data_IF_824613208432
#
_entry.id   IF_824613208432
#
_cell.length_a   1.000
_cell.length_b   1.000
_cell.length_c   1.000
_cell.angle_alpha   90.00
_cell.angle_beta   90.00
_cell.angle_gamma   90.00
#
_symmetry.space_group_name_H-M   'P 1'
#
loop_
_entity.id
_entity.type
_entity.pdbx_description
1 polymer ?
#
# COMPACT_ATOMS: atom_id res chain seq x y z
N UNK A 1 15.32 40.96 -5.74
CA UNK A 1 15.60 40.10 -4.69
C UNK A 1 15.38 38.72 -4.89
N UNK A 2 16.61 38.29 -5.82
CA UNK A 2 16.31 36.61 -6.20
C UNK A 2 15.94 35.59 -5.39
N UNK A 3 15.28 35.00 -5.50
CA UNK A 3 14.96 33.55 -4.40
C UNK A 3 16.48 32.69 -5.09
N UNK A 4 17.38 32.40 -4.15
CA UNK A 4 18.64 31.38 -4.22
C UNK A 4 17.30 30.40 -4.38
N UNK A 5 17.35 29.17 -5.14
CA UNK A 5 16.98 28.02 -5.11
C UNK A 5 17.65 27.22 -4.19
N UNK A 6 16.99 26.37 -3.50
CA UNK A 6 17.43 25.36 -2.38
C UNK A 6 18.69 24.28 -3.28
N UNK A 7 19.48 24.67 -3.40
CA UNK A 7 20.52 23.49 -3.87
C UNK A 7 20.31 22.24 -3.57
N UNK A 8 19.71 21.48 -3.97
CA UNK A 8 19.34 20.00 -3.79
C UNK A 8 20.57 19.58 -3.27
N UNK A 9 20.90 18.82 -2.32
CA UNK A 9 22.27 17.64 -1.92
C UNK A 9 22.38 16.99 -2.48
N UNK A 10 23.50 16.44 -3.40
CA UNK A 10 23.40 15.57 -4.28
C UNK A 10 22.86 13.97 -3.67
N UNK A 11 22.17 13.76 -4.19
CA UNK A 11 21.48 12.40 -3.96
C UNK A 11 22.75 11.37 -4.35
N UNK A 12 22.97 10.35 -3.06
CA UNK A 12 23.37 9.46 -3.25
C UNK A 12 22.73 8.18 -4.19
N UNK A 13 23.77 7.32 -4.80
CA UNK A 13 23.31 6.64 -5.80
C UNK A 13 22.30 5.29 -4.93
N UNK A 14 21.60 5.45 -4.33
CA UNK A 14 20.30 4.60 -3.94
C UNK A 14 19.30 3.72 -4.51
N UNK A 15 20.09 2.98 -5.70
CA UNK A 15 19.75 1.97 -6.67
C UNK A 15 19.01 0.52 -6.26
N UNK A 16 19.52 0.76 -4.91
CA UNK A 16 18.34 -0.11 -3.65
C UNK A 16 17.15 0.28 -2.93
N UNK A 17 16.43 -0.06 -2.72
CA UNK A 17 15.60 0.83 -2.07
C UNK A 17 15.51 0.44 -0.15
N UNK A 18 16.27 -0.79 0.24
CA UNK A 18 17.27 -0.80 1.41
C UNK A 18 18.40 0.44 1.65
N UNK A 19 19.07 0.46 0.92
CA UNK A 19 19.86 1.63 1.27
C UNK A 19 19.43 3.16 1.19
N UNK A 20 17.95 3.35 0.66
CA UNK A 20 17.26 4.43 0.53
C UNK A 20 16.49 4.80 1.45
N UNK A 21 16.11 3.73 2.82
CA UNK A 21 15.53 3.82 3.78
C UNK A 21 16.29 3.78 4.73
N UNK A 22 17.81 3.22 4.48
CA UNK A 22 18.72 3.43 5.63
C UNK A 22 19.20 5.25 5.09
N UNK A 23 19.59 5.69 4.29
CA UNK A 23 19.76 6.95 4.10
C UNK A 23 19.09 7.51 4.49
N UNK A 24 17.09 7.60 4.50
CA UNK A 24 16.49 8.54 5.12
C UNK A 24 16.66 8.18 6.54
N UNK A 25 17.45 7.40 7.31
CA UNK A 25 17.16 7.57 8.15
C UNK A 25 15.86 6.17 8.63
N UNK A 26 15.63 5.59 8.30
CA UNK A 26 14.14 5.06 8.09
C UNK A 26 14.11 3.80 8.82
N UNK A 27 12.85 3.69 9.48
CA UNK A 27 13.42 1.82 10.83
C UNK A 27 13.08 1.22 10.24
N UNK A 28 11.85 0.93 9.31
CA UNK A 28 11.46 -0.10 8.75
C UNK A 28 11.59 -0.17 6.91
N UNK A 29 11.80 -1.44 6.85
CA UNK A 29 11.70 -2.12 5.39
C UNK A 29 9.98 -1.98 5.16
N UNK A 30 9.60 -1.34 3.96
CA UNK A 30 8.59 -1.95 3.21
C UNK A 30 8.76 -2.41 1.64
N UNK A 31 8.86 -3.57 1.08
CA UNK A 31 9.31 -3.70 -0.18
C UNK A 31 7.65 -4.75 -1.13
N UNK A 32 6.98 -5.21 0.11
CA UNK A 32 5.56 -5.45 -0.53
C UNK A 32 4.73 -5.07 -0.20
N UNK A 33 3.32 -4.58 -0.52
CA UNK A 33 2.19 -3.35 -0.14
C UNK A 33 1.22 -4.52 -0.32
N UNK A 34 -0.07 -4.69 0.44
CA UNK A 34 -1.27 -5.24 0.06
C UNK A 34 -1.96 -4.03 0.05
N UNK A 35 -2.61 -3.78 -1.15
CA UNK A 35 -3.72 -2.40 -1.42
C UNK A 35 -5.19 -3.06 -1.33
N UNK A 36 -5.72 -2.86 0.01
CA UNK A 36 -6.78 -3.75 0.36
C UNK A 36 -8.00 -2.11 0.58
N UNK A 37 -7.76 -2.05 -0.95
CA UNK A 37 -9.28 -1.11 -1.63
C UNK A 37 -9.34 -1.30 -2.98
N UNK A 38 -9.95 -0.91 -3.86
CA UNK A 38 -10.51 -1.52 -5.49
C UNK A 38 -10.91 -0.13 -5.80
N UNK A 39 -11.34 0.27 -7.50
CA UNK A 39 -11.34 1.29 -7.71
C UNK A 39 -10.72 2.28 -7.80
N UNK A 40 -10.87 3.32 -8.18
CA UNK A 40 -10.01 4.53 -7.94
C UNK A 40 -8.93 5.36 -7.10
N UNK A 41 -9.21 4.29 -6.05
CA UNK A 41 -8.12 4.27 -4.68
C UNK A 41 -6.94 3.50 -4.93
N UNK A 42 -7.58 1.75 -5.06
CA UNK A 42 -6.47 1.44 -5.83
C UNK A 42 -5.55 1.92 -6.96
N UNK A 43 -6.08 2.48 -7.71
CA UNK A 43 -5.88 3.18 -9.20
C UNK A 43 -4.92 3.97 -8.64
N UNK A 44 -4.83 4.83 -8.08
CA UNK A 44 -4.21 6.56 -7.80
C UNK A 44 -3.45 5.65 -6.68
N UNK A 45 -3.14 4.59 -5.50
CA UNK A 45 -2.39 3.88 -4.65
C UNK A 45 -1.26 3.21 -5.62
N UNK A 46 -1.62 2.80 -6.44
CA UNK A 46 -0.78 1.78 -7.29
C UNK A 46 0.39 2.54 -8.02
N UNK A 47 -0.83 3.63 -8.85
CA UNK A 47 0.15 4.67 -9.71
C UNK A 47 1.01 5.67 -8.94
N UNK A 48 0.73 5.64 -8.09
CA UNK A 48 1.66 7.01 -7.08
C UNK A 48 2.91 6.32 -6.69
N UNK A 49 2.62 4.95 -6.14
CA UNK A 49 4.07 4.54 -5.64
C UNK A 49 4.88 4.15 -6.60
N UNK A 50 3.75 3.68 -8.11
CA UNK A 50 5.06 3.11 -8.91
C UNK A 50 5.93 3.85 -9.56
N UNK A 51 5.03 5.52 -9.45
CA UNK A 51 5.49 6.81 -10.40
C UNK A 51 6.80 7.69 -9.34
N UNK A 52 6.47 7.76 -7.83
CA UNK A 52 7.60 7.51 -6.87
C UNK A 52 8.68 6.54 -7.18
N UNK A 53 8.67 5.16 -7.39
CA UNK A 53 9.61 4.66 -7.41
C UNK A 53 10.24 4.21 -8.17
N UNK A 54 9.86 4.61 -9.77
CA UNK A 54 10.33 5.07 -11.06
C UNK A 54 11.43 6.13 -11.11
N UNK A 55 10.57 7.23 -10.35
CA UNK A 55 11.37 8.87 -10.18
C UNK A 55 12.86 8.49 -9.06
N UNK A 56 12.69 7.77 -8.45
CA UNK A 56 13.54 7.52 -7.30
C UNK A 56 14.82 6.52 -7.18
N UNK A 57 14.46 5.36 -8.61
CA UNK A 57 15.15 4.80 -8.43
C UNK A 57 15.85 3.88 -9.79
N UNK A 58 14.52 4.70 -11.23
CA UNK A 58 14.59 4.40 -12.36
C UNK A 58 13.73 2.66 -12.84
N UNK A 59 13.16 2.40 -11.59
CA UNK A 59 12.26 0.93 -11.53
C UNK A 59 11.00 1.51 -10.96
N UNK A 60 9.40 1.00 -11.83
CA UNK A 60 8.49 1.07 -11.19
C UNK A 60 8.00 -0.11 -10.09
N UNK A 61 8.82 -1.31 -10.18
CA UNK A 61 8.75 -2.21 -9.36
C UNK A 61 9.58 -2.41 -8.62
N UNK A 62 10.27 -1.42 -8.02
CA UNK A 62 10.80 -2.01 -6.44
C UNK A 62 10.18 -2.41 -5.38
N UNK A 63 8.78 -2.09 -5.25
CA UNK A 63 7.90 -2.23 -4.40
C UNK A 63 7.13 -3.07 -5.20
N UNK A 64 6.79 -4.32 -4.37
CA UNK A 64 5.84 -5.54 -5.07
C UNK A 64 4.35 -4.84 -4.48
N UNK A 65 3.02 -5.03 -5.16
CA UNK A 65 2.02 -5.08 -4.84
C UNK A 65 0.65 -6.07 -5.48
N UNK A 66 0.40 -5.84 -3.93
CA UNK A 66 -0.74 -7.01 -3.85
C UNK A 66 -2.01 -6.56 -3.97
N UNK A 67 -2.87 -6.65 -4.77
CA UNK A 67 -4.40 -6.09 -4.69
C UNK A 67 -5.57 -7.58 -4.33
N UNK A 68 -6.39 -7.22 -3.70
CA UNK A 68 -7.86 -8.06 -3.57
C UNK A 68 -8.46 -7.85 -4.70
N UNK A 69 -9.36 -8.77 -5.44
CA UNK A 69 -10.46 -8.55 -6.30
C UNK A 69 -11.66 -9.38 -6.42
N UNK A 70 -12.92 -8.75 -6.15
CA UNK A 70 -13.90 -9.56 -6.05
C UNK A 70 -14.97 -9.96 -7.41
N UNK A 71 -15.64 -11.21 -7.68
CA UNK A 71 -15.67 -11.48 -8.86
C UNK A 71 -16.69 -10.45 -9.52
N UNK A 72 -17.23 -9.04 -9.05
CA UNK A 72 -17.45 -8.03 -9.98
C UNK A 72 -16.54 -7.10 -10.16
N UNK A 73 -15.48 -6.96 -9.26
CA UNK A 73 -14.05 -6.11 -9.73
C UNK A 73 -13.79 -7.39 -11.16
N UNK A 74 -13.33 -8.46 -11.47
CA UNK A 74 -13.15 -9.26 -12.46
C UNK A 74 -14.20 -8.95 -13.37
N UNK A 75 -15.71 -9.16 -13.74
CA UNK A 75 -16.39 -8.77 -14.45
C UNK A 75 -16.36 -7.47 -14.84
N UNK A 76 -16.39 -6.59 -14.06
CA UNK A 76 -16.13 -4.87 -14.39
C UNK A 76 -14.51 -4.73 -15.46
N UNK A 77 -13.52 -5.88 -15.59
CA UNK A 77 -12.49 -5.47 -16.14
C UNK A 77 -11.47 -4.55 -15.28
N UNK A 78 -11.51 -4.16 -13.69
CA UNK A 78 -11.36 -3.37 -13.31
C UNK A 78 -9.50 -3.15 -13.11
N UNK A 79 -9.17 -1.36 -13.33
CA UNK A 79 -7.83 -1.22 -14.19
C UNK A 79 -6.89 -1.83 -12.73
N UNK A 80 -7.66 -1.57 -11.74
CA UNK A 80 -6.09 -1.70 -10.97
C UNK A 80 -5.56 -3.37 -10.72
N UNK A 81 -6.71 -4.08 -11.19
CA UNK A 81 -6.29 -5.65 -11.39
C UNK A 81 -4.70 -5.84 -12.04
N UNK A 82 -5.02 -5.07 -13.45
CA UNK A 82 -4.14 -5.14 -13.99
C UNK A 82 -2.56 -4.59 -14.30
N UNK A 83 -3.33 -3.80 -12.90
CA UNK A 83 -1.78 -2.77 -12.46
C UNK A 83 -1.47 -2.89 -11.63
N UNK A 84 -1.70 -3.89 -10.50
CA UNK A 84 -0.90 -5.13 -9.13
C UNK A 84 0.08 -5.87 -9.75
N UNK A 85 0.76 -6.48 -9.54
CA UNK A 85 1.99 -6.98 -9.67
C UNK A 85 1.07 -8.90 -9.32
N UNK A 86 0.29 -8.65 -8.75
CA UNK A 86 -0.36 -10.12 -8.43
C UNK A 86 -2.16 -9.31 -7.49
N UNK A 87 -2.77 -10.25 -7.93
CA UNK A 87 -3.99 -10.01 -7.23
C UNK A 87 -4.64 -11.48 -6.65
N UNK A 88 -5.33 -11.26 -5.89
CA UNK A 88 -5.73 -12.47 -5.38
C UNK A 88 -7.64 -11.82 -5.48
N UNK A 89 -8.21 -13.21 -5.80
CA UNK A 89 -9.82 -13.59 -5.61
C UNK A 89 -10.62 -13.15 -4.07
N UNK A 90 -11.25 -12.90 -3.56
CA UNK A 90 -12.40 -11.73 -2.45
C UNK A 90 -13.43 -12.69 -2.56
N UNK A 91 -14.49 -12.51 -1.57
CA UNK A 91 -16.05 -13.09 -1.36
C UNK A 91 -16.28 -11.99 -2.35
N UNK A 92 -17.20 -12.20 -3.19
CA UNK A 92 -18.28 -10.59 -3.62
C UNK A 92 -19.13 -10.16 -2.61
N UNK A 93 -20.18 -9.57 -3.46
CA UNK A 93 -21.41 -8.87 -2.69
C UNK A 93 -20.90 -7.72 -1.28
N UNK A 94 -21.62 -7.54 -0.54
CA UNK A 94 -21.28 -6.15 0.23
C UNK A 94 -20.06 -6.28 0.96
N UNK A 95 -19.05 -5.05 1.05
CA UNK A 95 -17.98 -4.86 1.42
C UNK A 95 -17.52 -5.14 2.43
N UNK A 96 -18.19 -5.39 3.81
CA UNK A 96 -18.37 -6.57 4.96
C UNK A 96 -17.85 -7.67 4.60
N UNK A 97 -17.56 -8.61 3.38
CA UNK A 97 -17.30 -9.66 2.82
C UNK A 97 -15.86 -9.99 2.41
N UNK A 98 -15.11 -8.55 1.99
CA UNK A 98 -14.21 -8.00 1.37
C UNK A 98 -13.67 -7.05 2.05
N UNK A 99 -13.19 -6.07 1.39
CA UNK A 99 -12.21 -5.00 1.51
C UNK A 99 -12.85 -4.40 2.92
N UNK A 100 -14.09 -4.72 3.72
CA UNK A 100 -14.15 -3.95 4.81
C UNK A 100 -14.06 -4.99 5.88
N UNK A 101 -13.44 -6.10 5.72
CA UNK A 101 -13.35 -7.41 6.00
C UNK A 101 -12.05 -7.33 7.06
N UNK A 102 -11.86 -7.24 8.20
CA UNK A 102 -10.82 -7.15 8.65
C UNK A 102 -9.90 -8.64 8.68
N UNK A 103 -10.70 -9.65 8.84
CA UNK A 103 -10.23 -10.62 9.38
C UNK A 103 -9.76 -11.16 7.68
N UNK A 104 -10.26 -11.07 6.53
CA UNK A 104 -9.94 -11.05 4.97
C UNK A 104 -8.92 -10.05 5.03
N UNK A 105 -8.42 -9.29 5.21
CA UNK A 105 -7.44 -8.53 5.14
C UNK A 105 -6.45 -9.18 5.79
N UNK A 106 -6.15 -9.39 6.73
CA UNK A 106 -4.98 -10.21 7.47
C UNK A 106 -4.80 -11.89 6.90
N UNK A 107 -6.07 -11.91 6.55
CA UNK A 107 -5.49 -13.35 6.19
C UNK A 107 -4.56 -13.47 4.51
N UNK A 108 -5.52 -12.22 3.80
CA UNK A 108 -4.54 -12.21 2.62
C UNK A 108 -2.90 -11.57 2.83
N UNK A 109 -2.78 -10.90 3.79
CA UNK A 109 -1.13 -9.93 4.47
C UNK A 109 -0.62 -11.22 4.72
N UNK A 110 -0.83 -12.06 5.30
CA UNK A 110 0.08 -12.84 5.81
C UNK A 110 0.20 -14.26 4.56
N UNK A 111 -0.71 -14.66 3.92
CA UNK A 111 -0.82 -15.80 2.44
C UNK A 111 0.22 -14.41 1.49
N UNK A 112 0.84 -13.75 1.14
CA UNK A 112 1.12 -13.05 0.28
C UNK A 112 2.71 -12.33 1.24
N UNK A 113 2.88 -12.67 2.11
CA UNK A 113 3.61 -12.12 3.19
C UNK A 113 4.28 -11.13 2.78
N UNK A 114 3.41 -10.44 2.68
CA UNK A 114 3.17 -8.17 3.11
C UNK A 114 3.38 -7.65 4.30
N UNK A 115 4.66 -6.17 3.65
CA UNK A 115 5.15 -5.90 5.16
C UNK A 115 4.06 -5.06 5.22
N UNK A 116 3.25 -4.32 4.53
CA UNK A 116 2.34 -3.15 4.89
C UNK A 116 0.88 -3.16 4.28
N UNK A 117 0.17 -3.00 5.12
CA UNK A 117 -1.18 -2.81 4.11
C UNK A 117 -1.72 -1.06 3.73
N UNK A 118 -2.26 -0.73 2.63
CA UNK A 118 -2.61 0.15 2.24
C UNK A 118 -3.93 -0.02 2.51
N UNK A 119 -5.32 1.13 2.71
CA UNK A 119 -6.40 1.11 2.62
C UNK A 119 -6.87 2.03 1.99
N UNK A 120 -6.46 3.36 1.57
CA UNK A 120 -7.20 4.41 0.91
C UNK A 120 -7.80 4.73 1.75
N UNK A 121 -9.27 5.20 1.12
CA UNK A 121 -10.61 5.54 1.76
C UNK A 121 -11.76 4.78 1.93
N UNK A 122 -12.74 5.00 2.66
CA UNK A 122 -13.98 4.39 2.72
C UNK A 122 -13.32 2.59 3.30
N UNK A 123 -14.27 1.98 3.27
CA UNK A 123 -14.19 0.25 3.37
C UNK A 123 -13.57 0.38 5.11
N UNK A 124 -12.89 -0.39 4.75
CA UNK A 124 -11.82 -0.11 6.04
C UNK A 124 -10.74 0.68 6.50
N UNK A 125 -10.83 1.90 5.96
CA UNK A 125 -9.65 2.82 5.63
C UNK A 125 -9.66 3.69 7.44
N UNK A 126 -10.68 3.86 7.71
CA UNK A 126 -11.50 4.65 8.98
C UNK A 126 -11.43 3.25 10.50
N UNK A 127 -11.85 2.09 10.20
CA UNK A 127 -12.13 1.04 11.13
C UNK A 127 -10.67 0.95 12.15
N UNK A 128 -10.71 1.77 13.32
CA UNK A 128 -9.11 1.75 13.91
C UNK A 128 -8.96 -0.13 14.23
N UNK A 129 -9.95 -0.79 14.52
CA UNK A 129 -9.70 -2.06 14.38
C UNK A 129 -8.72 -2.76 13.55
N UNK A 130 -8.79 -2.40 12.19
CA UNK A 130 -7.70 -2.40 11.43
C UNK A 130 -6.22 -2.84 11.42
N UNK A 131 -5.89 -2.07 11.67
CA UNK A 131 -4.16 -1.16 12.11
C UNK A 131 -4.14 -1.81 13.59
N UNK A 132 -5.16 -2.05 14.37
CA UNK A 132 -5.04 -2.70 15.49
C UNK A 132 -4.57 -4.72 15.71
N UNK A 133 -5.16 -4.83 14.52
CA UNK A 133 -4.41 -6.67 14.52
C UNK A 133 -3.07 -6.60 13.94
N UNK A 134 -2.40 -5.46 13.01
CA UNK A 134 -1.20 -5.70 12.66
C UNK A 134 0.00 -5.43 13.24
N UNK A 135 0.32 -4.97 14.44
CA UNK A 135 1.36 -5.14 15.45
C UNK A 135 1.41 -6.34 15.97
N UNK A 136 0.48 -7.45 15.89
CA UNK A 136 0.80 -9.23 16.16
C UNK A 136 1.05 -9.91 15.03
N UNK A 137 1.17 -9.25 14.12
CA UNK A 137 1.40 -9.76 12.60
C UNK A 137 2.75 -9.29 12.09
N UNK A 138 3.57 -8.30 12.62
CA UNK A 138 4.12 -7.63 12.12
C UNK A 138 4.38 -6.56 11.44
N UNK A 139 2.92 -6.34 11.06
CA UNK A 139 2.51 -6.04 9.45
C UNK A 139 2.43 -4.13 9.97
N UNK A 140 2.42 -3.41 9.32
CA UNK A 140 2.90 -1.55 9.06
C UNK A 140 1.09 -1.49 8.09
N UNK A 141 0.48 -0.35 8.97
CA UNK A 141 -0.64 0.43 8.30
C UNK A 141 -0.08 1.42 7.91
N UNK A 142 -0.37 1.43 6.68
CA UNK A 142 0.41 2.97 5.85
C UNK A 142 -1.12 3.82 6.01
N UNK A 143 -1.19 4.26 7.21
CA UNK A 143 -2.16 5.39 7.85
C UNK A 143 -2.10 5.73 9.72
N UNK A 144 -3.11 6.40 10.05
CA UNK A 144 -2.99 6.80 11.18
C UNK A 144 -2.43 5.37 12.37
N UNK A 145 -2.46 5.66 13.51
CA UNK A 145 -2.27 4.39 14.56
C UNK A 145 -3.90 4.36 15.07
N UNK A 146 -4.50 3.37 15.73
CA UNK A 146 -5.55 3.02 16.23
C UNK A 146 -5.93 4.05 17.29
N UNK A 147 -4.86 4.48 17.63
CA UNK A 147 -5.13 5.59 19.10
C UNK A 147 -5.24 6.85 18.53
N UNK A 148 -5.19 7.38 17.45
CA UNK A 148 -5.52 8.59 16.63
C UNK A 148 -6.61 8.32 16.12
N UNK A 149 -7.55 7.12 15.68
CA UNK A 149 -8.64 7.07 14.88
C UNK A 149 -9.89 7.04 15.81
N UNK A 150 -9.69 6.78 17.26
CA UNK A 150 -10.39 6.95 17.81
C UNK A 150 -10.98 8.28 18.98
N UNK A 151 -10.05 9.41 18.59
CA UNK A 151 -9.92 10.13 19.09
C UNK A 151 -11.08 11.32 18.54
#
# INVERSE_FOLDING_TARGET
MTKTAEVCDPQPETNSLRKHVNWLEGKRFISKILIANNGIAAVKGIRSIRRWSHETFGNECNIDLVSMATLEDVAANAEYMRMADMCTSVPGGSNNHNFANIERICDVVNRFDCDAVWAGWQQASENPNLPARFPQLGIIFLGSNPKSMKL
#
